data_IF_280020088577
#
_entry.id   IF_280020088577
#
_cell.length_a   1.000
_cell.length_b   1.000
_cell.length_c   1.000
_cell.angle_alpha   90.00
_cell.angle_beta   90.00
_cell.angle_gamma   90.00
#
_symmetry.space_group_name_H-M   'P 1'
#
loop_
_entity.id
_entity.type
_entity.pdbx_description
1 polymer ?
#
# COMPACT_ATOMS: atom_id res chain seq x y z
N UNK A 1 48.41 20.90 1.50
CA UNK A 1 47.50 21.84 1.27
C UNK A 1 46.70 21.47 0.34
N UNK A 2 47.11 21.79 -0.97
CA UNK A 2 46.59 21.47 -2.32
C UNK A 2 45.65 20.06 -2.42
N UNK A 3 46.50 18.95 -2.43
CA UNK A 3 46.55 17.39 -2.11
C UNK A 3 45.13 17.18 -1.58
N UNK A 4 45.62 17.74 0.14
CA UNK A 4 44.27 17.50 1.02
C UNK A 4 43.33 17.75 0.50
N UNK A 5 42.56 19.28 -0.34
CA UNK A 5 41.47 20.46 -0.85
C UNK A 5 41.14 19.43 -2.04
N UNK A 6 42.02 18.52 -2.69
CA UNK A 6 41.17 17.90 -3.58
C UNK A 6 40.91 16.65 -3.18
N UNK A 7 41.29 15.88 -2.62
CA UNK A 7 41.00 14.50 -1.73
C UNK A 7 39.53 15.06 -0.89
N UNK A 8 39.47 16.18 -0.46
CA UNK A 8 38.29 16.64 0.26
C UNK A 8 37.38 16.83 -0.71
N UNK A 9 37.28 17.13 -1.56
CA UNK A 9 36.60 17.75 -2.72
C UNK A 9 35.96 16.15 -3.59
N UNK A 10 36.67 15.52 -4.05
CA UNK A 10 36.83 14.36 -4.48
C UNK A 10 35.57 13.27 -3.33
N UNK A 11 35.56 13.84 -2.09
CA UNK A 11 35.03 13.08 -1.19
C UNK A 11 33.07 13.56 -1.10
N UNK A 12 33.42 14.72 -1.20
CA UNK A 12 31.70 15.08 -1.49
C UNK A 12 31.55 15.10 -2.26
N UNK A 13 32.05 15.04 -4.01
CA UNK A 13 31.53 14.54 -4.96
C UNK A 13 31.43 12.98 -4.84
N UNK A 14 31.88 12.26 -4.49
CA UNK A 14 31.16 11.10 -3.48
C UNK A 14 30.06 10.91 -3.47
N UNK A 15 29.95 11.43 -2.34
CA UNK A 15 28.93 11.65 -1.28
C UNK A 15 27.82 11.96 -1.86
N UNK A 16 27.99 13.09 -2.69
CA UNK A 16 26.89 13.72 -3.07
C UNK A 16 26.12 12.51 -4.90
N UNK A 17 27.43 11.96 -5.02
CA UNK A 17 26.71 10.45 -6.11
C UNK A 17 25.87 9.65 -5.19
N UNK A 18 26.41 9.30 -4.16
CA UNK A 18 25.66 8.30 -3.68
C UNK A 18 24.23 8.87 -2.88
N UNK A 19 24.08 10.22 -2.96
CA UNK A 19 22.71 10.78 -2.28
C UNK A 19 21.86 11.26 -3.23
N UNK A 20 22.15 10.89 -4.56
CA UNK A 20 21.42 11.31 -5.89
C UNK A 20 20.50 10.03 -5.60
N UNK A 21 19.43 10.44 -6.44
CA UNK A 21 17.95 9.67 -6.47
C UNK A 21 18.73 8.51 -7.21
N UNK A 22 19.57 8.36 -7.92
CA UNK A 22 19.81 7.30 -9.28
C UNK A 22 21.38 6.46 -7.63
N UNK A 23 21.61 6.96 -6.96
CA UNK A 23 22.88 6.86 -5.86
C UNK A 23 22.44 5.04 -5.06
N UNK A 24 22.72 5.63 -3.51
CA UNK A 24 22.10 4.06 -2.88
C UNK A 24 20.76 3.89 -2.63
N UNK A 25 19.59 4.70 -2.85
CA UNK A 25 18.40 4.66 -2.83
C UNK A 25 17.78 4.12 -4.18
N UNK A 26 17.81 4.01 -5.28
CA UNK A 26 18.31 2.92 -6.52
C UNK A 26 18.39 1.87 -6.37
N UNK A 27 19.32 1.78 -5.71
CA UNK A 27 20.10 0.20 -4.98
C UNK A 27 19.23 -0.23 -4.38
N UNK A 28 18.48 0.29 -3.17
CA UNK A 28 17.36 -0.06 -2.21
C UNK A 28 16.60 -0.56 -2.72
N UNK A 29 15.77 0.11 -3.46
CA UNK A 29 14.66 0.14 -4.45
C UNK A 29 14.68 -1.10 -5.31
N UNK A 30 15.62 -0.77 -6.23
CA UNK A 30 16.07 -2.22 -6.80
C UNK A 30 16.07 -3.14 -6.77
N UNK A 31 16.85 -3.48 -5.27
CA UNK A 31 16.56 -5.10 -4.28
C UNK A 31 15.28 -5.27 -3.71
N UNK A 32 14.70 -4.51 -3.87
CA UNK A 32 13.03 -4.62 -2.91
C UNK A 32 11.61 -4.99 -4.01
N UNK A 33 12.15 -4.25 -5.46
CA UNK A 33 11.07 -4.29 -6.49
C UNK A 33 10.71 -5.78 -6.67
N UNK A 34 11.28 -6.56 -6.72
CA UNK A 34 10.95 -8.12 -7.29
C UNK A 34 10.11 -8.05 -6.54
N UNK A 35 10.25 -8.44 -4.65
CA UNK A 35 9.27 -8.81 -3.58
C UNK A 35 8.22 -7.44 -3.72
N UNK A 36 8.19 -6.53 -3.80
CA UNK A 36 7.11 -5.21 -3.87
C UNK A 36 6.07 -6.03 -4.82
N UNK A 37 6.17 -6.12 -6.09
CA UNK A 37 5.85 -6.64 -6.96
C UNK A 37 5.11 -7.83 -7.08
N UNK A 38 5.57 -8.72 -6.77
CA UNK A 38 5.26 -10.32 -6.23
C UNK A 38 4.13 -9.92 -5.15
N UNK A 39 4.14 -9.19 -3.92
CA UNK A 39 3.28 -9.06 -2.80
C UNK A 39 1.99 -7.96 -3.73
N UNK A 40 2.19 -7.11 -4.52
CA UNK A 40 1.43 -6.31 -5.64
C UNK A 40 0.35 -7.05 -5.53
N UNK A 41 0.85 -8.28 -6.79
CA UNK A 41 0.26 -9.51 -7.35
C UNK A 41 -0.29 -10.17 -6.55
N UNK A 42 -0.24 -10.45 -5.52
CA UNK A 42 -0.56 -11.56 -4.52
C UNK A 42 -1.86 -10.66 -3.87
N UNK A 43 -1.89 -9.66 -3.58
CA UNK A 43 -2.87 -8.81 -3.01
C UNK A 43 -3.81 -8.68 -3.65
N UNK A 44 -3.59 -8.21 -4.84
CA UNK A 44 -4.66 -7.92 -6.51
C UNK A 44 -5.55 -9.83 -6.44
N UNK A 45 -5.24 -10.34 -6.63
CA UNK A 45 -5.26 -11.84 -7.18
C UNK A 45 -6.29 -11.81 -6.16
N UNK A 46 -5.74 -11.80 -4.83
CA UNK A 46 -6.62 -12.20 -3.45
C UNK A 46 -7.88 -11.49 -3.55
N UNK A 47 -8.64 -10.19 -4.02
CA UNK A 47 -9.88 -9.38 -4.25
C UNK A 47 -9.83 -9.87 -5.72
N UNK A 48 -9.70 -11.23 -5.83
CA UNK A 48 -10.62 -11.31 -7.79
C UNK A 48 -9.64 -10.22 -8.69
N UNK A 49 -9.09 -10.06 -8.39
CA UNK A 49 -8.40 -8.73 -9.56
C UNK A 49 -7.13 -9.21 -10.21
N UNK A 50 -7.24 -9.90 -11.60
CA UNK A 50 -6.86 -10.35 -12.02
C UNK A 50 -5.72 -9.94 -13.37
N UNK A 51 -4.82 -8.77 -12.95
CA UNK A 51 -4.23 -8.04 -13.80
C UNK A 51 -2.72 -8.10 -12.94
N UNK A 52 -2.06 -8.36 -14.18
CA UNK A 52 -0.27 -8.14 -13.80
C UNK A 52 -0.29 -6.67 -13.62
N UNK A 53 0.21 -6.05 -12.48
CA UNK A 53 0.65 -4.73 -11.99
C UNK A 53 2.78 -5.07 -11.54
N UNK A 54 3.27 -4.20 -12.37
CA UNK A 54 4.64 -4.32 -11.91
C UNK A 54 4.96 -3.08 -12.26
N UNK A 55 5.91 -2.66 -11.07
CA UNK A 55 6.59 -1.11 -10.94
C UNK A 55 8.08 -1.17 -11.85
N UNK A 56 8.76 -0.01 -11.98
CA UNK A 56 9.61 -0.21 -12.94
C UNK A 56 11.15 0.44 -11.77
N UNK A 57 12.02 0.71 -11.75
CA UNK A 57 12.86 1.19 -10.90
C UNK A 57 12.54 2.73 -10.97
N UNK A 58 12.41 3.21 -11.66
CA UNK A 58 11.34 4.53 -11.34
C UNK A 58 9.77 4.76 -10.69
N UNK A 59 9.47 3.81 -10.20
CA UNK A 59 8.29 3.79 -9.57
C UNK A 59 7.05 3.75 -10.87
N UNK A 60 7.39 3.96 -12.25
CA UNK A 60 6.63 3.79 -13.47
C UNK A 60 5.59 2.55 -13.17
N UNK A 61 4.26 2.41 -13.48
CA UNK A 61 3.76 1.27 -13.33
C UNK A 61 3.35 1.02 -14.99
N UNK A 62 3.60 -0.79 -14.96
CA UNK A 62 3.29 -1.14 -16.31
C UNK A 62 2.22 -2.43 -15.67
N UNK A 63 0.88 -1.98 -16.37
CA UNK A 63 -0.33 -3.02 -16.04
C UNK A 63 -0.62 -3.02 -17.49
N UNK A 64 -0.55 -5.02 -16.92
CA UNK A 64 -1.01 -5.91 -17.91
C UNK A 64 -2.33 -6.77 -17.94
N UNK A 65 -3.07 -6.96 -18.87
CA UNK A 65 -4.67 -7.52 -18.64
C UNK A 65 -4.90 -8.60 -19.55
N UNK A 66 -5.20 -9.60 -19.94
CA UNK A 66 -5.74 -10.74 -19.97
C UNK A 66 -5.58 -10.74 -21.64
N UNK A 67 -5.98 -9.67 -22.02
CA UNK A 67 -6.65 -8.86 -23.47
C UNK A 67 -6.15 -7.77 -24.02
N UNK A 68 -5.22 -7.40 -23.14
CA UNK A 68 -4.83 -5.87 -23.65
C UNK A 68 -3.20 -5.74 -22.97
N UNK A 69 -2.59 -5.28 -24.15
CA UNK A 69 -1.08 -5.40 -23.52
C UNK A 69 -0.40 -3.98 -22.57
N UNK A 70 -1.40 -2.97 -22.89
CA UNK A 70 -0.92 -1.72 -21.79
C UNK A 70 -2.07 -1.32 -21.39
N UNK A 71 -1.79 -0.96 -19.87
CA UNK A 71 -3.03 -0.38 -19.25
C UNK A 71 -2.40 0.69 -18.24
N UNK A 72 -2.79 2.23 -18.34
CA UNK A 72 -2.62 2.89 -17.22
C UNK A 72 -3.31 2.67 -16.43
N UNK A 73 -3.17 2.82 -15.35
CA UNK A 73 -3.55 3.52 -13.85
C UNK A 73 -5.12 4.51 -14.09
N UNK A 74 -5.02 5.22 -14.75
CA UNK A 74 -5.92 6.71 -15.56
C UNK A 74 -7.01 5.47 -15.51
N UNK A 75 -6.95 4.50 -16.32
CA UNK A 75 -7.66 3.86 -17.45
C UNK A 75 -8.75 3.19 -16.44
N UNK A 76 -8.73 2.66 -14.96
CA UNK A 76 -9.60 2.06 -14.21
C UNK A 76 -10.63 2.88 -13.41
N UNK A 77 -11.50 2.30 -12.86
CA UNK A 77 -12.31 2.73 -11.99
C UNK A 77 -11.83 2.78 -10.86
N UNK A 78 -12.95 4.27 -9.77
CA UNK A 78 -11.91 4.47 -8.65
C UNK A 78 -12.47 3.18 -7.58
N UNK A 79 -13.64 2.40 -7.39
CA UNK A 79 -13.30 1.19 -7.25
C UNK A 79 -12.59 0.37 -7.52
N UNK A 80 -11.56 -0.31 -8.84
CA UNK A 80 -10.40 -0.99 -8.95
C UNK A 80 -9.26 0.25 -8.66
N UNK A 81 -8.91 1.36 -8.48
CA UNK A 81 -8.01 1.98 -8.59
C UNK A 81 -8.04 1.66 -6.61
N UNK A 82 -8.58 1.98 -6.40
CA UNK A 82 -8.66 1.35 -4.42
C UNK A 82 -8.26 0.15 -4.29
N UNK A 83 -8.55 -0.97 -5.39
CA UNK A 83 -7.68 -2.06 -4.75
C UNK A 83 -6.36 -2.08 -5.46
N UNK A 84 -5.91 -1.44 -6.16
CA UNK A 84 -4.63 -1.05 -6.47
C UNK A 84 -3.95 -0.53 -5.20
N UNK A 85 -4.76 0.15 -5.02
CA UNK A 85 -4.16 1.50 -3.81
C UNK A 85 -3.47 0.47 -2.73
N UNK A 86 -4.46 0.02 -1.97
CA UNK A 86 -4.32 -0.79 -1.18
C UNK A 86 -3.33 -2.33 -0.92
N UNK A 87 -3.17 -2.75 -2.62
CA UNK A 87 -2.64 -3.35 -3.05
C UNK A 87 -0.97 -2.97 -2.50
N UNK A 88 -0.89 -2.01 -3.30
CA UNK A 88 0.35 -0.91 -2.84
C UNK A 88 0.96 -1.15 -1.24
N UNK A 89 -0.13 0.29 -1.03
CA UNK A 89 0.53 0.07 0.92
C UNK A 89 0.38 -1.28 1.56
N UNK A 90 -0.13 -2.29 1.04
CA UNK A 90 0.22 -3.31 2.17
C UNK A 90 1.28 -4.41 1.49
N UNK A 91 1.45 -4.05 0.06
CA UNK A 91 2.84 -4.45 -0.53
C UNK A 91 4.15 -3.84 0.42
N UNK A 92 4.11 -2.54 0.66
CA UNK A 92 4.74 -1.76 1.40
C UNK A 92 4.94 -1.68 2.74
N UNK A 93 3.93 -2.10 3.17
CA UNK A 93 4.32 -3.04 4.63
C UNK A 93 4.61 -3.72 5.17
N UNK A 94 4.55 -4.96 3.69
CA UNK A 94 5.42 -6.31 3.75
C UNK A 94 6.81 -6.23 3.58
N UNK A 95 6.94 -4.94 3.16
CA UNK A 95 8.48 -4.61 2.68
C UNK A 95 9.03 -4.74 4.16
N UNK A 96 8.52 -3.22 4.83
CA UNK A 96 8.86 -2.62 5.80
C UNK A 96 9.07 -3.56 7.08
N UNK A 97 8.18 -4.79 7.13
CA UNK A 97 8.42 -6.24 8.04
C UNK A 97 9.57 -7.03 7.81
N UNK A 98 9.66 -6.99 6.20
CA UNK A 98 11.10 -7.71 6.14
C UNK A 98 12.80 -7.11 6.62
N UNK A 99 12.72 -5.74 6.59
CA UNK A 99 13.56 -5.26 7.15
C UNK A 99 13.71 -5.20 8.39
N UNK A 100 12.63 -5.97 9.03
CA UNK A 100 12.88 -5.34 10.37
C UNK A 100 12.07 -3.95 11.07
N UNK A 101 12.84 -3.34 10.33
CA UNK A 101 12.84 -1.93 10.70
C UNK A 101 11.04 -1.31 11.19
N UNK A 102 10.02 -1.81 11.16
CA UNK A 102 8.95 -1.56 11.69
C UNK A 102 8.08 -2.88 12.09
N UNK A 103 8.18 -3.41 13.22
CA UNK A 103 7.20 -4.82 13.58
C UNK A 103 6.14 -4.11 14.29
N UNK A 104 5.34 -3.83 13.43
CA UNK A 104 3.95 -3.21 13.87
C UNK A 104 2.64 -4.14 13.27
N UNK A 105 2.03 -4.57 14.49
CA UNK A 105 0.61 -5.59 14.37
C UNK A 105 -0.41 -5.05 14.49
N UNK A 106 -0.68 -3.39 14.11
CA UNK A 106 -1.41 -2.80 13.89
C UNK A 106 -1.75 -2.02 12.69
N UNK A 107 -3.02 -2.11 12.31
CA UNK A 107 -3.26 -1.73 10.74
C UNK A 107 -4.73 -0.72 11.59
N UNK A 108 -4.97 0.31 11.02
CA UNK A 108 -5.82 1.56 11.23
C UNK A 108 -6.35 2.40 9.91
N UNK A 109 -7.49 1.54 8.76
CA UNK A 109 -7.99 2.08 8.16
C UNK A 109 -9.04 2.90 8.21
N UNK A 110 -9.11 3.91 7.71
CA UNK A 110 -9.97 5.50 8.38
C UNK A 110 -10.74 5.51 6.91
N UNK A 111 -12.04 5.48 6.90
CA UNK A 111 -13.02 5.66 5.81
C UNK A 111 -12.80 5.24 4.11
N UNK A 112 -11.69 4.03 4.69
CA UNK A 112 -11.20 3.44 3.36
C UNK A 112 -12.65 2.34 2.60
N UNK A 113 -13.98 2.10 3.35
CA UNK A 113 -15.08 1.55 2.77
C UNK A 113 -15.58 2.54 2.67
N UNK A 114 -15.53 3.57 2.67
CA UNK A 114 -16.86 4.81 2.70
C UNK A 114 -16.53 5.38 1.14
N UNK A 115 -15.65 5.01 0.15
CA UNK A 115 -15.57 5.25 -1.10
C UNK A 115 -16.39 4.76 -1.80
N UNK A 116 -16.04 4.47 -3.30
CA UNK A 116 -16.73 3.98 -4.56
C UNK A 116 -16.80 2.66 -4.35
N UNK A 117 -16.77 1.14 -3.09
CA UNK A 117 -17.10 0.41 -3.47
C UNK A 117 -18.62 -0.06 -3.25
N UNK A 118 -18.80 -0.87 -4.33
CA UNK A 118 -20.51 -1.67 -4.19
C UNK A 118 -19.94 -2.69 -3.30
N UNK A 119 -21.11 -3.40 -2.82
CA UNK A 119 -21.40 -5.29 -2.03
C UNK A 119 -20.13 -5.85 -2.90
N UNK A 120 -19.79 -5.96 -3.76
CA UNK A 120 -18.98 -7.44 -4.33
C UNK A 120 -17.41 -6.32 -3.83
N UNK A 121 -17.22 -5.27 -3.97
CA UNK A 121 -16.35 -4.71 -3.51
C UNK A 121 -15.70 -4.55 -2.36
N UNK A 122 -16.11 -4.78 -1.27
CA UNK A 122 -16.53 -4.83 0.27
C UNK A 122 -16.32 -6.11 0.12
N UNK A 123 -17.10 -7.20 -0.03
CA UNK A 123 -16.51 -8.70 -0.09
C UNK A 123 -15.33 -9.14 -0.61
N UNK A 124 -14.57 -8.48 -1.33
CA UNK A 124 -13.15 -8.58 -2.17
C UNK A 124 -12.28 -8.11 -1.63
N UNK A 125 -12.15 -6.94 -0.78
CA UNK A 125 -11.88 -5.87 0.09
C UNK A 125 -11.41 -6.89 1.93
N UNK A 126 -13.34 -7.12 1.83
CA UNK A 126 -13.06 -8.38 3.62
C UNK A 126 -12.08 -9.41 3.36
N UNK A 127 -11.80 -9.89 1.93
CA UNK A 127 -10.59 -11.77 1.46
C UNK A 127 -9.31 -10.85 1.99
N UNK A 128 -8.88 -9.88 1.69
CA UNK A 128 -8.02 -9.02 1.80
C UNK A 128 -7.42 -8.54 3.67
N UNK A 129 -8.36 -8.13 3.96
CA UNK A 129 -8.53 -7.77 5.56
C UNK A 129 -8.22 -9.21 6.59
N UNK A 130 -8.93 -10.37 5.71
CA UNK A 130 -8.93 -11.39 6.48
C UNK A 130 -7.22 -12.46 5.91
N UNK A 131 -6.91 -11.95 5.57
CA UNK A 131 -5.21 -12.62 5.07
C UNK A 131 -4.44 -11.72 6.31
N UNK A 132 -4.76 -10.18 6.49
CA UNK A 132 -3.57 -9.83 6.82
C UNK A 132 -4.09 -9.76 8.54
N UNK A 133 -5.32 -9.67 8.82
CA UNK A 133 -5.70 -10.21 10.30
C UNK A 133 -4.65 -11.36 11.10
N UNK A 134 -4.92 -12.31 10.16
CA UNK A 134 -3.85 -13.44 10.51
C UNK A 134 -2.67 -13.07 11.44
N UNK A 135 -2.14 -11.86 11.27
CA UNK A 135 -0.72 -11.17 11.76
C UNK A 135 -0.87 -9.91 12.37
N UNK A 136 -2.05 -8.90 12.47
CA UNK A 136 -2.15 -7.91 12.76
C UNK A 136 -3.48 -7.76 13.23
N UNK A 137 -3.87 -6.79 14.91
CA UNK A 137 -5.20 -6.19 14.88
C UNK A 137 -5.48 -5.04 13.76
N UNK A 138 -6.21 -5.10 13.38
CA UNK A 138 -7.28 -4.55 12.45
C UNK A 138 -8.34 -3.70 12.73
N UNK A 139 -8.03 -2.32 12.72
CA UNK A 139 -8.99 -1.82 13.03
C UNK A 139 -9.61 -0.56 11.78
N UNK A 140 -11.17 -0.81 11.75
CA UNK A 140 -11.51 -0.07 10.42
C UNK A 140 -13.17 1.04 10.55
N UNK A 141 -12.37 2.20 10.54
CA UNK A 141 -13.34 3.58 10.81
C UNK A 141 -14.17 3.45 9.86
N UNK A 142 -15.44 3.42 9.55
CA UNK A 142 -16.34 3.67 8.60
C UNK A 142 -18.09 4.46 8.90
N UNK A 143 -18.85 5.43 8.19
CA UNK A 143 -19.65 5.60 7.43
C UNK A 143 -20.96 4.53 7.27
N UNK A 144 -20.27 3.08 6.88
CA UNK A 144 -21.13 2.27 6.40
C UNK A 144 -21.83 1.08 7.07
N UNK A 145 -22.29 1.47 8.70
CA UNK A 145 -22.54 0.54 9.42
C UNK A 145 -23.57 -0.23 8.84
N UNK A 146 -24.51 0.21 8.37
CA UNK A 146 -25.33 -1.37 7.41
C UNK A 146 -24.62 -2.76 6.43
N UNK A 147 -23.85 -1.87 6.25
CA UNK A 147 -23.02 -2.99 5.19
C UNK A 147 -21.68 -3.92 5.93
N UNK A 148 -21.01 -3.30 6.89
CA UNK A 148 -19.94 -3.60 7.78
C UNK A 148 -20.37 -4.61 8.78
N UNK A 149 -21.32 -4.00 9.77
CA UNK A 149 -21.68 -4.73 10.96
C UNK A 149 -21.54 -6.14 11.36
N UNK A 150 -21.93 -6.86 10.40
CA UNK A 150 -22.02 -7.93 10.29
C UNK A 150 -20.68 -9.50 9.72
N UNK A 151 -19.65 -8.14 9.69
CA UNK A 151 -18.19 -8.79 8.88
C UNK A 151 -16.93 -8.58 9.63
N UNK A 152 -17.95 -7.94 11.15
CA UNK A 152 -16.43 -7.58 11.79
C UNK A 152 -16.60 -8.51 13.18
N UNK A 153 -16.11 -9.18 14.20
CA UNK A 153 -16.15 -9.95 15.33
C UNK A 153 -16.42 -8.68 16.51
N UNK A 154 -16.20 -7.42 16.76
CA UNK A 154 -16.60 -6.44 17.66
C UNK A 154 -16.76 -4.88 16.87
N UNK A 155 -17.78 -4.41 17.37
CA UNK A 155 -18.45 -3.07 16.53
C UNK A 155 -18.34 -2.50 17.40
N UNK A 156 -17.72 -1.26 17.39
CA UNK A 156 -17.77 0.36 18.33
C UNK A 156 -18.71 1.24 17.68
N UNK A 157 -19.91 1.63 17.94
CA UNK A 157 -20.88 2.68 17.43
C UNK A 157 -20.63 3.69 18.44
N UNK A 158 -20.37 5.20 17.36
CA UNK A 158 -20.25 6.32 18.06
C UNK A 158 -21.82 7.26 17.38
N UNK A 159 -22.04 8.01 18.28
CA UNK A 159 -23.15 8.94 17.76
C UNK A 159 -22.89 10.38 18.35
N UNK A 160 -23.58 11.29 17.62
CA UNK A 160 -23.62 12.59 18.40
C UNK A 160 -24.87 13.10 18.60
N UNK A 161 -24.70 14.08 19.74
CA UNK A 161 -26.01 13.68 20.48
C UNK A 161 -25.94 15.17 21.24
N UNK A 162 -26.83 16.52 20.60
CA UNK A 162 -26.56 17.74 21.35
C UNK A 162 -25.03 18.26 21.03
N UNK A 163 -24.43 18.05 20.28
CA UNK A 163 -23.00 18.43 19.66
C UNK A 163 -21.39 17.60 20.47
N UNK A 164 -22.56 16.56 21.30
CA UNK A 164 -21.38 15.48 21.54
C UNK A 164 -21.51 14.36 21.55
N UNK A 165 -20.15 14.01 21.09
CA UNK A 165 -20.21 12.23 20.47
C UNK A 165 -19.93 11.43 21.86
N UNK A 166 -20.61 10.18 21.78
CA UNK A 166 -21.06 9.29 22.65
C UNK A 166 -20.97 7.74 22.26
N UNK A 167 -19.72 6.92 22.92
CA UNK A 167 -20.08 5.56 22.58
C UNK A 167 -21.35 5.11 22.98
N UNK A 168 -21.48 4.21 21.96
CA UNK A 168 -23.10 3.54 22.56
C UNK A 168 -22.61 2.04 22.86
#
# INVERSE_FOLDING_TARGET
MKTEMRDELDYYEYAFELLKDTGVKAKIIKYYLPFMNKYINKFLTSMDFFTQFTLDEEFNEVIKSRYRDEFSYMNFSEGEKMRIDLALLLAWREIARLKNSVNCNLLILDEVFDSSLDSVGIDELMKLINIVSNKSNIFIISHKSDQLVDKFNSVITFEKKNNFSRML
#
